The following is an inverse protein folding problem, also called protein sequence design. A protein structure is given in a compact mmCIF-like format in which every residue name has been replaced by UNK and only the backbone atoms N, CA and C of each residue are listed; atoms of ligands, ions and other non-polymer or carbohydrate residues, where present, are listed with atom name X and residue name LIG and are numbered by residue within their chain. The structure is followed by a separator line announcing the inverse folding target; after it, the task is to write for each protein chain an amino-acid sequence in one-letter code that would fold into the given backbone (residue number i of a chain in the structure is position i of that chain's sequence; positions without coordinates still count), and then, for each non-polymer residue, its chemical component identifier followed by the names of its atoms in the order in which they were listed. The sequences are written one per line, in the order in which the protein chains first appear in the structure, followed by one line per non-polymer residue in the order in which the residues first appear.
data_IF_698432484157
#
_entry.id   IF_698432484157
#
_cell.length_a   1.000
_cell.length_b   1.000
_cell.length_c   1.000
_cell.angle_alpha   90.00
_cell.angle_beta   90.00
_cell.angle_gamma   90.00
#
_symmetry.space_group_name_H-M   'P 1'
#
loop_
_entity.id
_entity.type
_entity.pdbx_description
1 polymer ?
#
# COMPACT_ATOMS: atom_id res chain seq x y z
N UNK A 1 -14.71 -5.35 -12.18
CA UNK A 1 -14.36 -4.08 -12.43
C UNK A 1 -13.97 -3.97 -13.51
N UNK A 2 -14.45 -2.78 -14.39
CA UNK A 2 -13.50 -2.08 -15.70
C UNK A 2 -12.68 -1.54 -15.90
N UNK A 3 -11.51 -1.85 -16.81
CA UNK A 3 -10.64 -1.32 -17.13
C UNK A 3 -11.21 -0.10 -17.45
N UNK A 4 -10.25 1.11 -16.77
CA UNK A 4 -10.53 2.52 -16.84
C UNK A 4 -9.15 2.80 -17.96
N UNK A 5 -9.49 3.45 -19.03
CA UNK A 5 -8.32 4.07 -19.94
C UNK A 5 -7.67 5.54 -19.90
N UNK A 6 -6.58 5.70 -19.59
CA UNK A 6 -6.64 6.92 -20.05
C UNK A 6 -5.32 7.35 -21.43
N UNK A 7 -5.51 8.46 -21.58
CA UNK A 7 -4.58 9.36 -22.55
C UNK A 7 -3.93 10.17 -22.04
N UNK A 8 -2.62 9.89 -22.23
CA UNK A 8 -1.04 10.85 -21.63
C UNK A 8 -1.45 12.11 -20.50
N UNK A 9 -2.38 12.84 -21.22
CA UNK A 9 -3.15 14.15 -20.54
C UNK A 9 -4.08 13.81 -20.01
N UNK A 10 -4.91 12.60 -19.74
CA UNK A 10 -5.89 12.79 -18.61
C UNK A 10 -5.00 11.98 -17.55
N UNK A 11 -3.58 10.85 -18.12
CA UNK A 11 -2.67 10.42 -16.73
C UNK A 11 -1.88 11.62 -16.19
N UNK A 12 -1.57 12.75 -16.86
CA UNK A 12 -0.66 13.44 -16.66
C UNK A 12 -1.71 14.31 -15.18
N UNK A 13 -3.50 14.44 -15.41
CA UNK A 13 -4.14 15.55 -14.38
C UNK A 13 -4.43 14.25 -13.63
N UNK A 14 -4.42 13.06 -13.35
CA UNK A 14 -4.64 12.11 -12.26
C UNK A 14 -3.32 11.90 -11.25
N UNK A 15 -2.19 12.46 -12.10
CA UNK A 15 -1.30 12.02 -11.03
C UNK A 15 -1.06 13.40 -9.35
N UNK A 16 -1.55 14.19 -9.72
CA UNK A 16 -1.66 15.03 -8.28
C UNK A 16 -2.67 14.10 -7.92
N UNK A 17 -3.69 13.76 -7.91
CA UNK A 17 -4.73 13.32 -7.08
C UNK A 17 -4.47 11.96 -6.55
N UNK A 18 -3.33 11.44 -7.35
CA UNK A 18 -2.82 9.59 -6.53
C UNK A 18 -1.97 10.00 -6.03
N UNK A 19 -1.25 11.05 -5.68
CA UNK A 19 0.41 11.24 -5.44
C UNK A 19 0.26 10.70 -3.69
N UNK A 20 -1.08 12.09 -3.05
CA UNK A 20 -1.23 11.61 -1.45
C UNK A 20 -1.13 10.15 -1.54
N UNK A 21 -2.03 9.09 -2.14
CA UNK A 21 -2.20 7.50 -1.96
C UNK A 21 -0.77 7.00 -2.01
N UNK A 22 -0.26 7.34 -3.22
CA UNK A 22 1.18 6.84 -3.22
C UNK A 22 2.22 7.03 -2.04
N UNK A 23 2.15 7.73 -1.63
CA UNK A 23 2.98 8.23 -0.67
C UNK A 23 2.05 7.56 1.05
N UNK A 24 1.42 7.67 1.13
CA UNK A 24 0.48 6.73 2.26
C UNK A 24 1.13 5.43 2.02
N UNK A 25 0.84 4.64 0.69
CA UNK A 25 1.15 3.40 0.38
C UNK A 25 2.62 2.95 0.39
N UNK A 26 3.71 3.75 0.33
CA UNK A 26 4.85 3.67 0.73
C UNK A 26 5.19 4.29 2.09
N UNK A 27 4.82 4.82 2.97
CA UNK A 27 4.75 4.51 4.17
C UNK A 27 3.82 3.37 5.05
N UNK A 28 2.72 3.25 4.58
CA UNK A 28 2.40 1.88 4.79
C UNK A 28 3.20 0.59 5.13
N UNK A 29 3.56 0.33 3.85
CA UNK A 29 4.84 -0.81 3.39
C UNK A 29 6.06 -0.87 4.40
N UNK A 30 6.88 0.43 4.47
CA UNK A 30 7.48 0.50 5.26
C UNK A 30 7.38 0.03 6.87
N UNK A 31 6.16 1.19 6.97
CA UNK A 31 5.83 0.33 8.47
C UNK A 31 5.31 -1.30 8.39
N UNK A 32 4.91 -2.05 7.53
CA UNK A 32 4.52 -2.94 7.53
C UNK A 32 5.74 -4.01 7.42
N UNK A 33 7.20 -3.63 6.95
CA UNK A 33 8.39 -4.07 7.01
C UNK A 33 9.49 -3.82 8.43
N UNK A 34 9.10 -2.71 9.17
CA UNK A 34 9.62 -2.72 10.34
C UNK A 34 8.88 -3.70 11.25
N UNK A 35 7.47 -4.07 10.95
CA UNK A 35 6.95 -4.38 12.51
C UNK A 35 7.57 -6.01 12.47
N UNK A 36 7.40 -6.75 10.85
CA UNK A 36 7.87 -7.86 10.47
C UNK A 36 8.93 -8.03 10.95
N UNK A 37 10.17 -7.15 11.43
CA UNK A 37 11.61 -7.41 11.64
C UNK A 37 11.72 -7.14 12.90
N UNK A 38 10.10 -7.14 13.35
CA UNK A 38 10.53 -7.20 15.25
C UNK A 38 10.51 -8.70 15.95
N UNK A 39 11.79 -8.80 15.90
CA UNK A 39 11.88 -10.12 17.17
C UNK A 39 11.68 -10.07 18.59
N UNK A 40 10.40 -10.90 18.75
CA UNK A 40 10.09 -10.96 20.41
C UNK A 40 11.11 -11.84 21.16
N UNK A 41 12.05 -11.73 21.86
CA UNK A 41 12.58 -12.39 22.89
C UNK A 41 12.37 -11.76 24.33
N UNK A 42 11.61 -12.62 25.14
CA UNK A 42 11.37 -12.54 26.30
C UNK A 42 11.15 -13.80 27.23
N UNK A 43 12.46 -13.69 28.35
CA UNK A 43 12.26 -15.08 29.34
C UNK A 43 10.86 -15.07 30.30
N UNK A 44 9.96 -14.15 30.00
CA UNK A 44 8.15 -13.95 30.20
C UNK A 44 7.29 -14.40 29.58
N UNK A 45 6.94 -15.70 29.47
CA UNK A 45 5.81 -16.26 28.33
C UNK A 45 4.95 -15.17 28.03
N UNK A 46 4.38 -14.44 29.25
CA UNK A 46 3.13 -14.12 29.34
C UNK A 46 3.22 -12.39 28.43
N UNK A 47 4.39 -11.88 28.93
CA UNK A 47 4.68 -10.71 28.06
C UNK A 47 5.10 -10.77 26.71
N UNK A 48 5.53 -12.09 26.50
CA UNK A 48 6.06 -12.33 25.24
C UNK A 48 4.99 -12.44 24.32
N UNK A 49 3.74 -13.73 24.67
CA UNK A 49 2.36 -14.12 24.09
C UNK A 49 1.58 -12.13 23.68
N UNK A 50 1.17 -11.89 24.70
CA UNK A 50 1.30 -10.21 24.99
C UNK A 50 2.04 -8.86 24.04
N UNK A 51 2.94 -9.44 23.55
CA UNK A 51 3.49 -8.42 22.76
C UNK A 51 3.28 -9.06 21.53
N UNK A 52 3.28 -10.28 21.19
CA UNK A 52 3.00 -10.76 19.75
C UNK A 52 1.60 -10.46 19.38
N UNK A 53 0.69 -10.56 20.34
CA UNK A 53 -0.87 -10.15 20.29
C UNK A 53 -0.72 -8.50 19.36
N UNK A 54 -0.22 -7.43 19.93
CA UNK A 54 0.12 -6.37 19.72
C UNK A 54 0.63 -6.11 18.81
N UNK A 55 1.57 -6.79 18.39
CA UNK A 55 2.65 -6.33 16.96
C UNK A 55 1.64 -7.29 15.56
N UNK A 56 0.84 -8.55 15.90
CA UNK A 56 -0.07 -9.10 15.09
C UNK A 56 -1.70 -8.37 14.43
N UNK A 57 -1.83 -7.34 15.64
CA UNK A 57 -2.77 -6.66 15.37
C UNK A 57 -2.85 -5.48 14.90
N UNK A 58 -1.42 -5.02 14.95
CA UNK A 58 -0.61 -3.63 14.50
C UNK A 58 -0.68 -4.09 12.87
N UNK A 59 0.14 -4.72 12.34
CA UNK A 59 0.34 -5.64 11.43
C UNK A 59 -1.06 -5.52 10.44
N UNK A 60 -2.20 -6.44 11.10
CA UNK A 60 -3.14 -6.70 9.98
C UNK A 60 -4.25 -5.41 10.32
N UNK A 61 -3.72 -4.56 10.81
CA UNK A 61 -4.54 -2.77 10.70
C UNK A 61 -4.07 -2.45 9.73
N UNK A 62 -2.31 -2.44 9.64
CA UNK A 62 -1.50 -1.82 8.90
C UNK A 62 -1.65 -2.43 7.09
N UNK A 63 -1.92 -3.57 7.22
CA UNK A 63 -2.34 -4.44 5.85
C UNK A 63 -4.11 -4.01 5.59
N UNK A 64 -5.03 -3.84 6.29
CA UNK A 64 -6.04 -3.61 5.96
C UNK A 64 -6.24 -1.94 5.28
N UNK A 65 -5.69 -1.34 6.03
CA UNK A 65 -5.30 -0.07 4.74
C UNK A 65 -4.57 0.08 3.80
N UNK A 66 -3.19 -0.82 3.66
CA UNK A 66 -2.66 -0.88 2.69
C UNK A 66 -3.13 -1.35 1.16
N UNK A 67 -4.70 -2.40 1.74
CA UNK A 67 -5.26 -2.88 0.46
C UNK A 67 -6.23 -2.25 0.15
N UNK A 68 -6.46 -1.20 1.25
CA UNK A 68 -7.90 0.06 1.32
C UNK A 68 -7.14 1.37 -0.13
N UNK A 69 -5.97 1.59 0.45
CA UNK A 69 -5.29 2.62 -1.18
C UNK A 69 -5.19 1.86 -1.98
N UNK A 70 -5.15 0.46 -2.30
CA UNK A 70 -4.42 -0.14 -3.68
C UNK A 70 -5.90 0.03 -4.30
N UNK A 71 -7.00 -0.56 -3.63
CA UNK A 71 -8.57 -0.65 -4.21
C UNK A 71 -8.38 1.01 -4.27
N UNK A 72 -8.50 1.61 -3.71
CA UNK A 72 -8.83 3.51 -3.86
C UNK A 72 -8.01 3.52 -5.41
N UNK A 73 -6.67 3.49 -5.37
CA UNK A 73 -5.83 3.62 -6.80
C UNK A 73 -6.37 3.21 -8.12
N UNK A 74 -6.96 1.50 -7.84
CA UNK A 74 -7.44 0.42 -8.96
C UNK A 74 -9.01 1.55 -9.50
N UNK A 75 -9.42 1.55 -8.51
CA UNK A 75 -10.64 2.58 -9.22
C UNK A 75 -10.50 4.04 -9.50
N UNK A 76 -9.19 4.64 -9.19
CA UNK A 76 -8.80 6.14 -9.59
C UNK A 76 -8.26 5.59 -11.08
N UNK A 77 -7.81 4.03 -11.70
CA UNK A 77 -7.19 3.64 -12.76
C UNK A 77 -6.07 4.17 -12.88
N UNK A 78 -5.39 3.59 -11.29
CA UNK A 78 -3.84 3.33 -11.36
C UNK A 78 -3.58 2.05 -10.67
N UNK A 79 -2.58 1.66 -11.18
CA UNK A 79 -1.86 0.24 -10.28
C UNK A 79 -0.22 0.58 -9.97
N UNK A 80 -0.61 0.39 -8.68
CA UNK A 80 1.01 -0.12 -7.98
C UNK A 80 2.09 -0.94 -8.50
N UNK A 81 2.98 -0.62 -9.03
CA UNK A 81 4.05 -1.37 -9.57
C UNK A 81 5.03 -1.82 -8.63
N UNK A 82 5.34 -0.73 -8.21
CA UNK A 82 6.83 -1.37 -7.21
C UNK A 82 6.28 0.09 -5.54
N UNK A 83 5.33 -0.50 -4.79
CA UNK A 83 4.69 0.26 -3.61
C UNK A 83 6.34 0.50 -2.87
N UNK A 84 7.47 0.21 -2.60
CA UNK A 84 8.65 0.81 -1.73
C UNK A 84 9.09 1.82 -2.73
N UNK A 85 9.27 2.04 -3.84
CA UNK A 85 9.79 3.18 -4.89
C UNK A 85 8.48 3.84 -4.99
N UNK A 86 7.23 3.97 -5.15
CA UNK A 86 6.12 4.57 -5.61
C UNK A 86 6.07 4.26 -6.98
N UNK A 87 6.12 3.00 -7.77
CA UNK A 87 6.25 3.96 -8.97
C UNK A 87 4.62 2.93 -9.31
N UNK A 88 3.94 3.27 -10.37
CA UNK A 88 2.57 3.62 -10.79
C UNK A 88 2.47 3.10 -12.03
N UNK A 89 1.14 2.38 -12.78
CA UNK A 89 0.90 2.68 -14.01
C UNK A 89 -0.02 2.57 -14.16
N UNK A 90 -0.58 3.31 -15.40
CA UNK A 90 -1.87 4.32 -16.05
C UNK A 90 -2.20 2.84 -16.80
N UNK A 91 -3.56 2.19 -16.50
CA UNK A 91 -3.80 1.71 -17.79
C UNK A 91 -4.33 2.53 -19.22
N UNK A 92 -3.33 2.15 -20.16
CA UNK A 92 -3.29 2.81 -21.39
C UNK A 92 -4.36 2.25 -22.31
N UNK A 93 -5.33 2.69 -23.87
CA UNK A 93 -5.48 2.44 -24.86
C UNK A 93 -4.32 3.08 -25.54
N UNK A 94 -3.56 2.18 -26.08
CA UNK A 94 -2.68 2.52 -27.44
C UNK A 94 -3.49 2.46 -28.79
N UNK A 95 -4.19 2.81 -28.80
CA UNK A 95 -4.76 3.22 -30.53
C UNK A 95 -3.42 3.60 -31.76
N UNK A 96 -3.24 3.12 -31.89
CA UNK A 96 -2.10 3.34 -33.11
C UNK A 96 -2.36 3.07 -34.12
#
# INVERSE_FOLDING_TARGET
MEKKYFSLNEAETLIPVIQNSITRIKDITKAISLLESIEITSDDEFKSLSNEIMINKSFHKLNFLFFKELEWLLKSGAVIKDPNEGLVDFYSFYEG
#
